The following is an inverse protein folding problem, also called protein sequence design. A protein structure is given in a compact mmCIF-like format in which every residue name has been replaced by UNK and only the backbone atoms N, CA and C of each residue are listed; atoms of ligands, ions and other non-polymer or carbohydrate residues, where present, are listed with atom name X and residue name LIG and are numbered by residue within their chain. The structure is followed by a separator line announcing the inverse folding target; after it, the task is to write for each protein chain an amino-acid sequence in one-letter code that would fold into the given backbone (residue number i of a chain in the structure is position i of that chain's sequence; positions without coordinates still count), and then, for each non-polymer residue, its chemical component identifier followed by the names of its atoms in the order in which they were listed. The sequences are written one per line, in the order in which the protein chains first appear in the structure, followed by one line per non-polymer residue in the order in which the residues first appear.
data_IF_029368983218
#
_entry.id   IF_029368983218
#
_cell.length_a   1.000
_cell.length_b   1.000
_cell.length_c   1.000
_cell.angle_alpha   90.00
_cell.angle_beta   90.00
_cell.angle_gamma   90.00
#
_symmetry.space_group_name_H-M   'P 1'
#
loop_
_entity.id
_entity.type
_entity.pdbx_description
1 polymer ?
#
# COMPACT_ATOMS: atom_id res chain seq x y z
N UNK A 1 -30.99 32.12 24.05
CA UNK A 1 -30.79 30.83 24.06
C UNK A 1 -30.19 29.81 22.54
N UNK A 2 -28.96 29.67 22.20
CA UNK A 2 -28.65 28.90 21.10
C UNK A 2 -28.74 27.77 20.90
N UNK A 3 -29.49 28.04 19.67
CA UNK A 3 -29.85 26.17 19.07
C UNK A 3 -28.51 25.85 18.48
N UNK A 4 -28.59 24.93 18.95
CA UNK A 4 -26.77 23.92 17.64
C UNK A 4 -27.42 22.95 17.00
N UNK A 5 -27.11 23.16 15.61
CA UNK A 5 -27.45 22.08 14.74
C UNK A 5 -26.67 20.96 14.10
N UNK A 6 -26.88 19.46 14.89
CA UNK A 6 -25.72 18.39 14.34
C UNK A 6 -26.15 18.03 12.98
N UNK A 7 -25.25 18.04 11.80
CA UNK A 7 -25.07 17.57 10.57
C UNK A 7 -24.76 16.12 10.90
N UNK A 8 -24.85 15.44 10.15
CA UNK A 8 -24.37 13.92 9.78
C UNK A 8 -23.61 14.07 8.55
N UNK A 9 -22.96 14.13 8.25
CA UNK A 9 -21.39 14.24 6.88
C UNK A 9 -20.68 13.06 6.77
N UNK A 10 -21.00 12.44 5.90
CA UNK A 10 -19.78 11.15 5.15
C UNK A 10 -18.63 11.97 4.93
N UNK A 11 -18.27 10.77 5.12
CA UNK A 11 -17.06 11.05 5.06
C UNK A 11 -15.88 9.68 4.30
N UNK A 12 -15.15 9.91 3.67
CA UNK A 12 -14.41 8.53 3.20
C UNK A 12 -12.87 8.98 3.30
N UNK A 13 -11.65 7.33 3.32
CA UNK A 13 -10.56 7.49 3.03
C UNK A 13 -10.30 7.80 1.96
N UNK A 14 -9.29 8.69 1.71
CA UNK A 14 -8.25 8.49 0.24
C UNK A 14 -6.68 8.58 0.72
N UNK A 15 -5.67 7.76 -0.45
CA UNK A 15 -4.52 8.48 -0.27
C UNK A 15 -4.22 9.95 -0.26
N UNK A 16 -2.87 10.58 0.73
CA UNK A 16 -2.56 10.88 1.08
C UNK A 16 -2.07 12.07 0.01
N UNK A 17 -2.52 13.16 -1.26
CA UNK A 17 -1.79 13.63 -1.89
C UNK A 17 -0.33 13.66 -2.37
N UNK A 18 0.25 14.33 -1.05
CA UNK A 18 1.79 15.01 -1.16
C UNK A 18 2.76 13.56 -0.28
N UNK A 19 2.44 12.62 -0.48
CA UNK A 19 2.91 11.43 0.03
C UNK A 19 2.99 10.51 -0.88
N UNK A 20 4.36 9.38 -1.04
CA UNK A 20 4.11 8.46 -2.13
C UNK A 20 4.17 7.20 -1.56
N UNK A 21 3.64 6.46 -2.51
CA UNK A 21 3.46 4.77 -1.76
C UNK A 21 4.99 4.13 -1.77
N UNK A 22 5.23 3.02 -0.45
CA UNK A 22 6.02 2.38 -0.82
C UNK A 22 6.04 0.98 -1.03
N UNK A 23 6.18 -0.07 -1.94
CA UNK A 23 6.01 -1.40 -2.19
C UNK A 23 7.22 -2.53 -1.40
N UNK A 24 7.20 -2.97 -0.73
CA UNK A 24 7.89 -4.18 -0.38
C UNK A 24 7.46 -5.50 -0.79
N UNK A 25 8.44 -6.44 -0.98
CA UNK A 25 8.55 -8.04 -0.61
C UNK A 25 9.39 -8.53 -0.14
N UNK A 26 8.77 -10.05 0.64
CA UNK A 26 9.63 -10.88 1.07
C UNK A 26 9.38 -12.39 0.56
N UNK A 27 10.21 -13.50 0.13
CA UNK A 27 9.72 -14.85 -0.18
C UNK A 27 9.56 -15.16 1.59
N UNK A 28 8.34 -16.13 1.31
CA UNK A 28 8.06 -17.09 2.45
C UNK A 28 8.74 -18.31 2.33
N UNK A 29 9.66 -18.40 1.47
CA UNK A 29 10.54 -19.79 1.76
C UNK A 29 12.01 -19.88 1.89
N UNK A 30 12.40 -18.47 1.74
CA UNK A 30 13.90 -18.19 1.82
C UNK A 30 14.04 -16.70 2.21
N UNK A 31 15.13 -16.56 3.10
CA UNK A 31 15.35 -14.87 3.48
C UNK A 31 15.88 -13.71 2.38
N UNK A 32 15.37 -13.82 1.14
CA UNK A 32 15.50 -13.24 -0.18
C UNK A 32 13.97 -12.26 0.12
N UNK A 33 14.82 -10.89 0.04
CA UNK A 33 14.20 -9.68 -0.29
C UNK A 33 13.87 -8.70 -1.63
N UNK A 34 12.70 -7.87 -1.69
CA UNK A 34 12.28 -6.88 -2.96
C UNK A 34 13.60 -5.77 -2.89
N UNK A 35 14.09 -4.82 -3.50
CA UNK A 35 14.05 -3.63 -3.01
C UNK A 35 12.78 -2.77 -3.01
N UNK A 36 12.84 -1.96 -1.99
CA UNK A 36 11.51 -1.45 -1.74
C UNK A 36 11.47 0.19 -3.12
N UNK A 37 10.21 0.18 -3.64
CA UNK A 37 10.12 1.04 -4.41
C UNK A 37 9.07 1.47 -4.37
N UNK A 38 8.73 2.43 -5.09
CA UNK A 38 7.20 3.44 -5.46
C UNK A 38 6.28 2.80 -6.24
N UNK A 39 6.91 1.85 -7.31
CA UNK A 39 6.12 1.43 -8.39
C UNK A 39 6.06 -0.42 -8.16
N UNK A 40 4.77 -0.82 -7.53
CA UNK A 40 4.44 -2.14 -7.51
C UNK A 40 5.23 -3.49 -8.51
N UNK A 41 4.70 -2.59 -9.94
CA UNK A 41 5.32 -3.35 -11.18
C UNK A 41 6.78 -3.71 -11.05
N UNK A 42 7.30 -2.57 -10.77
CA UNK A 42 8.63 -3.15 -10.27
C UNK A 42 8.99 -4.18 -9.68
N UNK A 43 8.52 -4.47 -7.98
CA UNK A 43 8.42 -5.21 -7.03
C UNK A 43 7.90 -6.73 -7.48
N UNK A 44 6.61 -6.72 -8.15
CA UNK A 44 6.37 -7.86 -8.97
C UNK A 44 7.28 -8.63 -9.65
N UNK A 45 7.73 -7.90 -10.93
CA UNK A 45 8.96 -8.54 -11.35
C UNK A 45 10.31 -8.81 -10.45
N UNK A 46 10.76 -8.41 -9.68
CA UNK A 46 11.34 -8.70 -9.06
C UNK A 46 11.62 -10.00 -8.26
N UNK A 47 10.26 -10.61 -7.46
CA UNK A 47 9.09 -11.33 -7.79
C UNK A 47 9.42 -12.50 -8.35
N UNK A 48 8.88 -12.16 -9.47
CA UNK A 48 8.73 -13.15 -10.77
C UNK A 48 10.00 -13.80 -11.43
N UNK A 49 10.84 -12.30 -10.94
CA UNK A 49 12.63 -13.25 -11.06
C UNK A 49 13.43 -14.09 -10.19
N UNK A 50 12.73 -13.70 -8.77
CA UNK A 50 13.01 -14.80 -7.92
C UNK A 50 12.97 -16.19 -8.16
N UNK A 51 11.02 -16.37 -8.95
CA UNK A 51 10.47 -17.41 -8.82
C UNK A 51 11.01 -18.14 -9.85
N UNK A 52 11.41 -17.42 -11.22
CA UNK A 52 12.47 -18.28 -12.22
C UNK A 52 13.53 -18.26 -11.88
N UNK A 53 13.82 -18.38 -10.86
CA UNK A 53 15.76 -18.77 -9.96
C UNK A 53 15.40 -19.58 -8.95
N UNK A 54 14.37 -19.54 -8.16
CA UNK A 54 14.22 -20.64 -7.09
C UNK A 54 13.40 -21.81 -6.87
N UNK A 55 12.24 -21.34 -8.08
CA UNK A 55 11.01 -22.41 -8.07
C UNK A 55 10.31 -21.71 -6.81
N UNK A 56 10.15 -20.97 -5.82
CA UNK A 56 9.47 -20.40 -4.98
C UNK A 56 8.41 -19.17 -5.42
N UNK A 57 6.96 -19.50 -4.92
CA UNK A 57 5.87 -19.36 -5.68
C UNK A 57 5.54 -18.49 -4.47
N UNK A 58 5.70 -18.19 -2.80
CA UNK A 58 5.19 -17.70 -1.76
C UNK A 58 5.70 -16.00 -1.46
N UNK A 59 5.38 -15.02 -1.71
CA UNK A 59 5.28 -14.20 -0.99
C UNK A 59 4.74 -13.05 -0.23
N UNK A 60 5.33 -12.39 0.94
CA UNK A 60 4.20 -11.56 1.60
C UNK A 60 4.90 -9.89 0.85
N UNK A 61 4.02 -9.54 0.88
CA UNK A 61 3.62 -8.04 0.42
C UNK A 61 3.61 -7.11 1.18
N UNK A 62 4.04 -5.91 1.24
CA UNK A 62 4.15 -5.27 2.48
C UNK A 62 3.68 -3.44 1.61
N UNK A 63 2.66 -2.94 1.43
CA UNK A 63 2.52 -1.54 0.77
C UNK A 63 1.93 -0.28 1.79
N UNK A 64 3.40 0.57 2.23
CA UNK A 64 3.30 1.69 2.80
C UNK A 64 2.32 2.70 2.32
N UNK A 65 1.44 2.99 2.70
CA UNK A 65 0.77 4.27 2.33
C UNK A 65 0.12 5.34 3.12
N UNK A 66 0.21 6.73 2.99
CA UNK A 66 -0.21 7.60 4.14
C UNK A 66 -1.43 8.16 3.87
N UNK A 67 -3.14 7.73 4.84
CA UNK A 67 -4.53 7.94 4.48
C UNK A 67 -4.73 9.63 5.18
N UNK A 68 -4.99 10.18 3.81
CA UNK A 68 -6.36 11.78 4.33
C UNK A 68 -7.58 11.17 4.33
N UNK A 69 -8.20 12.11 5.39
CA UNK A 69 -9.88 11.53 5.17
C UNK A 69 -10.84 12.55 4.60
N UNK A 70 -11.25 13.02 3.65
CA UNK A 70 -12.29 13.45 3.10
C UNK A 70 -13.31 13.70 3.37
N UNK A 71 -14.13 14.33 3.23
CA UNK A 71 -15.50 14.67 3.27
C UNK A 71 -16.36 14.31 1.90
N UNK A 72 -17.41 13.19 1.85
CA UNK A 72 -18.10 13.09 0.42
C UNK A 72 -18.67 14.33 0.11
N UNK A 73 -18.37 14.94 -0.94
CA UNK A 73 -19.28 16.07 -1.38
C UNK A 73 -20.53 16.15 -1.59
#
# INVERSE_FOLDING_TARGET
MVRSVMRYVKHRITQHPDTDVTFEAECLHCKWTAMPSTDGATVDVECMSHTGRSGHKGFRRLCTSFAMVVRDG
#
